data_IF_998381876858
#
_entry.id   IF_998381876858
#
_cell.length_a   1.000
_cell.length_b   1.000
_cell.length_c   1.000
_cell.angle_alpha   90.00
_cell.angle_beta   90.00
_cell.angle_gamma   90.00
#
_symmetry.space_group_name_H-M   'P 1'
#
loop_
_entity.id
_entity.type
_entity.pdbx_description
1 polymer ?
#
# COMPACT_ATOMS: atom_id res chain seq x y z
N UNK A 1 0.74 -18.82 -8.27
CA UNK A 1 0.55 -17.33 -7.64
C UNK A 1 -0.62 -16.38 -8.67
N UNK A 2 -1.62 -16.24 -7.77
CA UNK A 2 -2.88 -15.52 -8.80
C UNK A 2 -2.63 -14.56 -9.55
N UNK A 3 -3.65 -14.58 -11.05
CA UNK A 3 -3.73 -13.29 -11.24
C UNK A 3 -3.61 -11.76 -10.84
N UNK A 4 -4.56 -11.58 -9.81
CA UNK A 4 -4.49 -10.26 -8.97
C UNK A 4 -3.48 -9.96 -8.36
N UNK A 5 -3.03 -11.14 -7.82
CA UNK A 5 -1.69 -11.16 -6.87
C UNK A 5 -0.89 -10.37 -8.09
N UNK A 6 -0.34 -10.52 -9.14
CA UNK A 6 0.63 -10.48 -9.78
C UNK A 6 0.61 -8.95 -10.46
N UNK A 7 -0.47 -8.65 -10.74
CA UNK A 7 -1.20 -7.22 -10.44
C UNK A 7 -0.57 -6.28 -9.28
N UNK A 8 -1.08 -6.87 -8.00
CA UNK A 8 -1.12 -6.10 -7.08
C UNK A 8 0.61 -5.75 -6.95
N UNK A 9 1.34 -7.17 -7.23
CA UNK A 9 3.04 -7.01 -7.05
C UNK A 9 3.96 -6.05 -8.32
N UNK A 10 2.73 -5.68 -9.30
CA UNK A 10 3.59 -4.47 -10.19
C UNK A 10 3.00 -3.18 -9.79
N UNK A 11 1.97 -3.21 -9.10
CA UNK A 11 1.88 -2.20 -8.66
C UNK A 11 2.87 -1.71 -7.15
N UNK A 12 3.10 -2.67 -6.33
CA UNK A 12 4.17 -2.29 -5.80
C UNK A 12 5.79 -2.36 -6.14
N UNK A 13 5.69 -2.88 -6.94
CA UNK A 13 7.36 -3.01 -8.12
C UNK A 13 7.42 -1.50 -8.45
N UNK A 14 5.98 -0.76 -9.16
CA UNK A 14 6.05 0.58 -9.92
C UNK A 14 5.80 1.67 -8.94
N UNK A 15 5.05 1.85 -7.73
CA UNK A 15 5.49 2.74 -6.75
C UNK A 15 6.69 2.51 -6.01
N UNK A 16 7.13 1.68 -5.60
CA UNK A 16 8.88 1.73 -5.32
C UNK A 16 9.66 2.37 -6.15
N UNK A 17 9.30 1.99 -7.66
CA UNK A 17 10.21 2.99 -8.76
C UNK A 17 9.44 4.68 -8.94
N UNK A 18 8.51 4.43 -7.94
CA UNK A 18 7.63 6.27 -8.01
C UNK A 18 7.39 6.32 -9.79
N UNK A 19 7.22 5.16 -10.08
CA UNK A 19 6.33 5.13 -11.35
C UNK A 19 4.79 5.36 -11.50
N UNK A 20 4.58 6.95 -11.01
CA UNK A 20 2.91 6.88 -10.77
C UNK A 20 1.98 6.28 -12.10
N UNK A 21 2.42 6.65 -13.30
CA UNK A 21 2.25 6.48 -14.59
C UNK A 21 1.48 4.66 -14.72
N UNK A 22 2.76 4.18 -14.23
CA UNK A 22 2.85 2.50 -14.09
C UNK A 22 1.68 1.91 -13.36
N UNK A 23 1.54 2.55 -11.88
CA UNK A 23 0.72 2.63 -10.93
C UNK A 23 -1.11 3.14 -11.76
N UNK A 24 -1.49 3.77 -12.27
CA UNK A 24 -2.20 4.28 -12.62
C UNK A 24 -2.86 3.15 -14.10
N UNK A 25 -2.18 2.63 -14.56
CA UNK A 25 -1.89 1.98 -15.53
C UNK A 25 -3.05 0.47 -15.43
N UNK A 26 -2.80 -0.07 -13.82
CA UNK A 26 -3.55 -0.82 -13.20
C UNK A 26 -4.91 -0.39 -12.39
N UNK A 27 -5.15 0.42 -12.26
CA UNK A 27 -6.21 1.08 -12.48
C UNK A 27 -7.30 1.36 -12.95
N UNK A 28 -8.77 0.90 -12.95
CA UNK A 28 -9.78 2.05 -13.44
C UNK A 28 -9.82 3.44 -13.49
N UNK A 29 -10.28 4.21 -14.79
CA UNK A 29 -10.21 5.59 -14.49
C UNK A 29 -11.28 6.26 -13.73
N UNK A 30 -11.86 5.50 -12.67
CA UNK A 30 -13.28 5.69 -11.56
C UNK A 30 -12.99 4.77 -10.35
N UNK A 31 -11.24 4.90 -10.01
CA UNK A 31 -10.92 4.08 -8.85
C UNK A 31 -11.86 4.81 -7.39
N UNK A 32 -11.94 4.04 -6.37
CA UNK A 32 -11.51 4.71 -5.62
C UNK A 32 -11.23 3.97 -4.81
N UNK A 33 -10.07 4.50 -3.80
CA UNK A 33 -8.39 4.26 -3.37
C UNK A 33 -8.64 4.29 -1.91
N UNK A 34 -9.43 3.56 -0.79
CA UNK A 34 -9.20 4.10 0.25
C UNK A 34 -7.86 3.78 0.93
N UNK A 35 -6.53 4.75 1.03
CA UNK A 35 -5.23 4.12 1.20
C UNK A 35 -5.35 4.64 2.86
N UNK A 36 -6.28 4.99 3.87
CA UNK A 36 -6.34 4.66 5.38
C UNK A 36 -7.99 4.43 5.14
N UNK A 37 -8.76 3.29 5.17
CA UNK A 37 -9.65 3.44 5.42
C UNK A 37 -10.12 3.98 6.71
N UNK A 38 -11.41 4.17 6.79
CA UNK A 38 -12.29 4.72 7.88
C UNK A 38 -11.26 5.77 9.18
N UNK A 39 -10.17 6.11 8.28
CA UNK A 39 -9.52 6.78 8.63
C UNK A 39 -9.38 8.83 7.59
N UNK A 40 -9.31 8.44 6.66
CA UNK A 40 -9.02 9.50 5.19
C UNK A 40 -10.27 9.42 4.58
N UNK A 41 -10.76 10.28 3.78
CA UNK A 41 -11.27 10.15 2.65
C UNK A 41 -10.81 9.46 1.42
N UNK A 42 -11.27 8.93 0.72
CA UNK A 42 -10.51 7.91 -0.29
C UNK A 42 -9.62 8.98 -1.34
N UNK A 43 -8.87 8.90 -2.17
CA UNK A 43 -8.85 9.28 -3.45
C UNK A 43 -10.02 8.65 -4.72
N UNK A 44 -9.69 9.49 -5.69
CA UNK A 44 -11.34 9.19 -6.31
C UNK A 44 -10.78 9.57 -7.76
N UNK A 45 -10.71 8.71 -8.61
CA UNK A 45 -10.62 8.65 -9.79
C UNK A 45 -8.76 8.74 -10.16
N UNK A 46 -8.41 8.66 -11.16
CA UNK A 46 -7.26 8.57 -11.89
C UNK A 46 -6.81 10.20 -11.01
N UNK A 47 -7.23 11.07 -11.53
CA UNK A 47 -6.90 12.34 -10.41
C UNK A 47 -6.20 12.35 -9.14
N UNK A 48 -7.34 11.49 -8.18
CA UNK A 48 -7.02 11.59 -6.61
C UNK A 48 -6.19 11.05 -6.48
N UNK A 49 -6.13 9.70 -7.13
CA UNK A 49 -4.73 8.72 -6.95
C UNK A 49 -3.61 9.41 -7.19
N UNK A 50 -3.52 10.12 -8.43
CA UNK A 50 -2.28 11.14 -8.77
C UNK A 50 -1.90 12.00 -7.78
N UNK A 51 -2.85 12.79 -7.42
CA UNK A 51 -2.95 13.40 -6.72
C UNK A 51 -1.66 13.06 -5.03
N UNK A 52 -2.60 11.99 -4.47
CA UNK A 52 -1.92 11.65 -3.33
C UNK A 52 -0.49 11.03 -3.61
N UNK A 53 -0.60 10.18 -4.61
CA UNK A 53 0.82 9.75 -5.13
C UNK A 53 2.01 10.23 -5.02
N UNK A 54 1.58 11.45 -5.23
CA UNK A 54 2.58 12.81 -5.67
C UNK A 54 3.10 13.33 -4.38
N UNK A 55 2.17 13.50 -3.50
CA UNK A 55 2.30 14.40 -2.60
C UNK A 55 3.02 13.52 -1.39
N UNK A 56 2.18 12.24 -1.64
CA UNK A 56 3.05 11.49 -0.75
C UNK A 56 4.54 10.51 -0.65
N UNK A 57 4.78 10.56 -2.04
CA UNK A 57 5.61 10.17 -3.04
C UNK A 57 6.78 11.16 -2.87
N UNK A 58 6.94 12.39 -2.60
CA UNK A 58 7.67 13.41 -2.41
C UNK A 58 8.33 13.72 -1.09
N UNK A 59 7.60 13.02 -0.22
CA UNK A 59 8.19 12.60 1.24
C UNK A 59 8.63 11.23 1.41
N UNK A 60 8.93 10.36 0.33
CA UNK A 60 9.24 9.59 0.90
C UNK A 60 10.73 8.91 -0.10
N UNK A 61 11.68 8.60 1.10
CA UNK A 61 13.36 7.93 -0.09
C UNK A 61 13.57 6.72 -0.06
N UNK A 62 12.38 5.57 0.51
CA UNK A 62 12.63 4.51 0.18
C UNK A 62 11.66 3.75 0.76
N UNK A 63 10.84 2.50 0.08
CA UNK A 63 9.85 1.81 0.17
C UNK A 63 10.51 0.30 0.36
N UNK A 64 9.58 -0.27 1.14
CA UNK A 64 9.89 -1.65 1.69
C UNK A 64 8.50 -2.29 1.76
N UNK A 65 7.83 -2.50 0.95
CA UNK A 65 6.81 -3.00 0.84
C UNK A 65 6.44 -4.29 0.97
N UNK A 66 6.07 -5.33 2.41
CA UNK A 66 5.99 -6.69 2.37
C UNK A 66 4.44 -6.62 2.30
N UNK A 67 4.08 -7.92 1.16
CA UNK A 67 2.99 -8.32 1.63
C UNK A 67 3.32 -10.67 1.84
N UNK A 68 2.78 -10.47 3.34
CA UNK A 68 3.14 -11.81 4.07
C UNK A 68 2.36 -13.30 3.24
N UNK A 69 0.99 -12.66 2.99
CA UNK A 69 -0.44 -13.77 3.08
C UNK A 69 -1.04 -13.19 2.21
N UNK A 70 -2.40 -13.97 1.09
CA UNK A 70 -3.09 -13.46 0.31
C UNK A 70 -4.51 -14.46 0.13
N UNK A 71 -5.30 -13.98 -0.31
CA UNK A 71 -6.45 -14.84 -0.35
C UNK A 71 -7.38 -14.50 -1.69
N UNK A 72 -7.76 -14.85 -2.15
CA UNK A 72 -8.46 -14.70 -3.24
C UNK A 72 -10.33 -15.09 -3.17
N UNK A 73 -11.03 -14.09 -3.49
CA UNK A 73 -12.90 -14.48 -3.29
C UNK A 73 -12.98 -14.10 -4.81
N UNK A 74 -13.16 -14.34 -5.92
CA UNK A 74 -13.41 -14.07 -6.82
C UNK A 74 -12.70 -12.64 -7.67
N UNK A 75 -13.70 -11.87 -7.61
CA UNK A 75 -12.91 -10.46 -8.11
C UNK A 75 -12.22 -9.67 -6.93
N UNK A 76 -11.96 -10.19 -6.14
CA UNK A 76 -11.50 -9.73 -4.60
C UNK A 76 -10.06 -10.06 -4.31
N UNK A 77 -9.17 -9.71 -4.17
CA UNK A 77 -7.90 -9.70 -3.52
C UNK A 77 -7.59 -9.11 -1.95
N UNK A 78 -7.23 -10.29 -1.11
CA UNK A 78 -6.94 -10.28 0.58
C UNK A 78 -5.79 -10.39 0.62
N UNK A 79 -5.48 -9.17 0.99
CA UNK A 79 -3.61 -9.18 1.09
C UNK A 79 -3.83 -8.78 3.14
N UNK A 80 -2.20 -9.41 3.68
CA UNK A 80 -1.47 -8.86 4.66
C UNK A 80 -0.49 -8.63 4.60
N UNK A 81 0.18 -7.43 5.19
CA UNK A 81 1.57 -6.77 4.72
C UNK A 81 1.71 -6.07 5.78
N UNK A 82 3.11 -5.61 5.88
CA UNK A 82 3.66 -4.22 5.87
C UNK A 82 4.29 -3.54 5.27
N UNK A 83 3.68 -2.09 5.54
CA UNK A 83 4.39 -1.07 4.49
C UNK A 83 5.33 -0.30 5.13
N UNK A 84 6.41 -0.82 4.99
CA UNK A 84 8.06 0.18 5.51
C UNK A 84 8.67 0.60 4.22
N UNK A 85 8.74 2.58 4.94
CA UNK A 85 8.88 3.48 3.94
C UNK A 85 9.96 4.42 5.02
N UNK A 86 11.00 4.89 4.64
CA UNK A 86 11.65 5.94 5.31
C UNK A 86 11.60 7.25 4.27
N UNK A 87 11.11 8.17 5.82
CA UNK A 87 11.05 9.65 5.05
C UNK A 87 12.72 10.29 4.61
N UNK A 88 12.66 11.60 3.64
CA UNK A 88 13.43 11.79 3.70
C UNK A 88 14.49 13.07 4.65
N UNK A 89 13.51 13.30 5.90
CA UNK A 89 13.68 13.81 7.00
C UNK A 89 14.83 12.71 7.81
N UNK A 90 14.32 11.26 7.25
CA UNK A 90 15.03 10.13 8.02
C UNK A 90 14.42 9.41 9.36
N UNK A 91 13.13 9.60 9.05
CA UNK A 91 11.97 8.68 9.93
C UNK A 91 11.95 7.54 9.28
N UNK A 92 11.64 6.21 9.61
CA UNK A 92 11.35 5.14 9.50
C UNK A 92 9.65 4.68 9.81
N UNK A 93 9.04 4.28 8.86
CA UNK A 93 7.60 3.95 9.26
C UNK A 93 7.28 2.45 8.53
N UNK A 94 6.74 1.85 9.44
CA UNK A 94 6.41 0.33 9.15
C UNK A 94 5.45 0.24 9.71
N UNK A 95 3.90 0.36 8.79
CA UNK A 95 2.65 0.19 8.85
C UNK A 95 1.97 -1.16 8.84
N UNK A 96 2.07 -1.94 9.78
CA UNK A 96 0.80 -2.61 9.75
C UNK A 96 -0.47 -2.63 8.93
N UNK A 97 -0.76 -3.52 8.08
CA UNK A 97 -2.09 -3.20 7.24
C UNK A 97 -2.92 -4.52 6.90
N UNK A 98 -4.10 -4.24 6.44
CA UNK A 98 -4.91 -5.67 5.96
C UNK A 98 -5.53 -4.79 4.88
N UNK A 99 -5.08 -5.58 3.49
CA UNK A 99 -5.96 -4.70 2.23
C UNK A 99 -6.77 -5.26 1.41
N UNK A 100 -7.61 -4.90 0.95
CA UNK A 100 -9.05 -5.58 -0.06
C UNK A 100 -9.08 -4.85 -1.52
N UNK A 101 -8.67 -5.29 -2.41
CA UNK A 101 -8.88 -4.97 -3.67
C UNK A 101 -9.72 -5.66 -4.74
N UNK A 102 -10.57 -5.03 -5.23
CA UNK A 102 -11.79 -5.36 -6.25
C UNK A 102 -11.28 -4.68 -7.02
N UNK A 103 -11.30 -6.16 -8.57
CA UNK A 103 -11.23 -5.63 -10.16
C UNK A 103 -12.29 -6.04 -10.75
N UNK A 104 -11.74 -4.91 -11.93
CA UNK A 104 -12.73 -5.15 -13.27
C UNK A 104 -12.01 -5.53 -13.92
N UNK A 105 -12.11 -7.04 -14.50
CA UNK A 105 -10.93 -7.64 -15.57
C UNK A 105 -9.56 -7.30 -14.79
N UNK A 106 -8.91 -7.39 -15.11
CA UNK A 106 -7.27 -7.13 -15.08
C UNK A 106 -7.04 -5.39 -14.30
N UNK A 107 -8.02 -4.61 -14.44
CA UNK A 107 -7.63 -3.19 -13.47
C UNK A 107 -8.39 -3.24 -12.35
N UNK A 108 -7.63 -2.60 -11.37
CA UNK A 108 -8.05 -2.24 -9.64
C UNK A 108 -9.20 -1.11 -10.25
N UNK A 109 -10.33 -1.52 -9.26
CA UNK A 109 -11.70 -0.47 -9.72
C UNK A 109 -11.95 0.01 -7.96
N UNK A 110 -11.41 -0.48 -7.02
CA UNK A 110 -11.76 -0.18 -5.74
C UNK A 110 -10.67 -0.82 -4.97
N UNK A 111 -9.88 -0.20 -3.86
CA UNK A 111 -8.60 -0.57 -2.80
C UNK A 111 -8.82 -0.02 -1.25
N UNK A 112 -8.85 -0.51 -0.54
CA UNK A 112 -9.08 -0.31 1.09
C UNK A 112 -8.18 -0.71 1.64
N UNK A 113 -7.13 -0.31 2.12
CA UNK A 113 -6.45 -0.87 3.33
C UNK A 113 -7.03 0.03 4.47
N UNK A 114 -6.99 -1.04 5.38
CA UNK A 114 -7.10 -0.93 7.10
C UNK A 114 -5.69 -0.77 7.41
N UNK A 115 -5.48 -0.05 8.38
CA UNK A 115 -3.91 0.28 8.60
C UNK A 115 -3.81 0.44 10.22
N UNK A 116 -2.73 0.48 10.78
CA UNK A 116 -2.87 1.00 12.36
C UNK A 116 -2.11 2.27 12.42
N UNK A 117 -2.58 3.07 12.32
CA UNK A 117 -2.62 4.69 12.40
C UNK A 117 -1.60 4.90 13.53
N UNK A 118 -1.73 4.28 14.60
CA UNK A 118 -1.32 4.87 15.42
C UNK A 118 -0.08 3.94 15.59
N UNK A 119 0.66 3.13 15.59
CA UNK A 119 2.17 2.51 15.22
C UNK A 119 3.05 3.63 13.87
N UNK A 120 2.06 3.54 12.94
CA UNK A 120 2.59 4.89 11.97
C UNK A 120 2.57 6.34 12.14
N UNK A 121 2.06 6.44 13.42
CA UNK A 121 2.25 7.84 13.92
C UNK A 121 3.20 7.98 14.81
N UNK A 122 3.60 7.07 15.20
CA UNK A 122 4.65 6.93 17.15
C UNK A 122 5.72 6.77 15.86
N UNK A 123 6.13 6.30 14.97
CA UNK A 123 7.18 6.18 13.99
C UNK A 123 7.26 7.25 13.42
N UNK A 124 6.52 8.02 12.47
CA UNK A 124 6.75 9.06 11.30
C UNK A 124 7.05 10.32 12.80
N UNK A 125 6.90 10.20 13.89
CA UNK A 125 7.19 11.05 14.97
C UNK A 125 8.84 11.05 15.48
N UNK A 126 9.68 10.16 15.11
CA UNK A 126 10.84 9.25 15.55
C UNK A 126 11.41 8.14 16.46
N UNK A 127 9.66 7.82 17.01
CA UNK A 127 9.78 6.25 17.34
C UNK A 127 10.67 5.39 16.87
N UNK A 128 10.96 4.68 17.77
CA UNK A 128 11.54 2.75 17.18
C UNK A 128 10.50 2.01 17.11
N UNK A 129 10.56 1.15 15.88
CA UNK A 129 9.65 0.07 16.04
C UNK A 129 9.43 -0.91 16.77
N UNK A 130 8.45 -1.18 17.36
CA UNK A 130 8.05 -2.18 18.49
C UNK A 130 9.20 -3.18 18.46
N UNK A 131 9.01 -4.04 19.25
CA UNK A 131 9.47 -5.61 19.05
C UNK A 131 8.13 -6.30 18.17
N UNK A 132 6.48 -6.24 18.24
CA UNK A 132 5.95 -6.69 17.65
C UNK A 132 5.60 -6.26 16.10
N UNK A 133 6.24 -5.16 15.71
CA UNK A 133 6.48 -5.06 14.71
C UNK A 133 7.68 -5.44 13.61
N UNK A 134 8.95 -5.50 14.57
CA UNK A 134 10.09 -5.91 14.22
C UNK A 134 9.88 -7.59 13.95
N UNK A 135 8.84 -8.40 14.99
CA UNK A 135 8.41 -9.64 14.55
C UNK A 135 7.72 -10.07 13.23
N UNK A 136 6.91 -9.01 13.05
CA UNK A 136 6.06 -9.11 11.90
C UNK A 136 6.70 -8.84 10.70
N UNK A 137 7.58 -7.79 10.62
CA UNK A 137 8.57 -8.05 9.52
C UNK A 137 9.20 -8.82 9.00
N UNK A 138 9.63 -9.70 10.60
CA UNK A 138 11.02 -10.83 10.25
C UNK A 138 9.66 -11.93 9.51
N UNK A 139 9.03 -11.89 9.42
CA UNK A 139 8.16 -12.63 8.33
C UNK A 139 8.77 -13.10 6.71
N UNK A 140 8.42 -13.78 6.53
CA UNK A 140 8.43 -14.83 5.05
C UNK A 140 7.52 -13.83 3.86
N UNK A 141 8.18 -12.82 3.11
CA UNK A 141 7.21 -12.35 2.12
C UNK A 141 7.31 -13.17 0.98
N UNK A 142 5.81 -12.66 0.30
CA UNK A 142 5.98 -13.62 -1.24
C UNK A 142 6.16 -12.35 -1.88
N UNK A 143 6.12 -11.47 -1.98
CA UNK A 143 6.62 -10.60 -2.99
C UNK A 143 8.24 -9.89 -3.42
#
# INVERSE_FOLDING_TARGET
MSSHLRIYQAVIEAWKAKDIETVLSHMTEDIVWHYAAAISPPALGHAGARKFMERFGARIADVRWRVFDYAENGERLFVEGVDEFFTKDGARVATPYAGVLEFRGDLICAWRDYCDAGVSAAMAAGGAASAQVELLISRAAVN
#
